data_IF_026088925680
#
_entry.id   IF_026088925680
#
_cell.length_a   1.000
_cell.length_b   1.000
_cell.length_c   1.000
_cell.angle_alpha   90.00
_cell.angle_beta   90.00
_cell.angle_gamma   90.00
#
_symmetry.space_group_name_H-M   'P 1'
#
loop_
_entity.id
_entity.type
_entity.pdbx_description
1 polymer ?
#
# COMPACT_ATOMS: atom_id res chain seq x y z
N UNK A 1 -11.35 27.27 -5.54
CA UNK A 1 -11.04 26.12 -6.41
C UNK A 1 -9.68 25.72 -5.67
N UNK A 2 -9.22 26.13 -4.47
CA UNK A 2 -8.31 25.97 -3.64
C UNK A 2 -8.77 25.29 -2.23
N UNK A 3 -10.28 25.38 -1.95
CA UNK A 3 -10.90 25.08 -0.80
C UNK A 3 -11.28 23.44 -0.87
N UNK A 4 -12.30 23.62 -2.40
CA UNK A 4 -12.58 22.68 -3.05
C UNK A 4 -11.60 20.78 -2.81
N UNK A 5 -10.42 21.35 -3.12
CA UNK A 5 -9.24 20.71 -3.88
C UNK A 5 -8.38 20.27 -2.35
N UNK A 6 -8.41 21.16 -1.39
CA UNK A 6 -7.94 20.80 -0.08
C UNK A 6 -9.28 19.75 1.08
N UNK A 7 -9.96 20.37 0.79
CA UNK A 7 -11.56 19.25 1.13
C UNK A 7 -11.71 17.92 0.34
N UNK A 8 -11.14 17.40 -0.66
CA UNK A 8 -11.46 16.47 -1.84
C UNK A 8 -10.14 15.72 -0.67
N UNK A 9 -8.86 16.33 -0.81
CA UNK A 9 -7.67 15.55 -0.17
C UNK A 9 -7.21 15.34 1.05
N UNK A 10 -8.16 16.15 2.02
CA UNK A 10 -8.52 15.68 3.76
C UNK A 10 -9.53 14.49 3.41
N UNK A 11 -10.57 14.67 2.75
CA UNK A 11 -11.52 13.06 2.86
C UNK A 11 -10.92 11.93 2.61
N UNK A 12 -9.85 11.73 1.13
CA UNK A 12 -9.16 11.12 0.91
C UNK A 12 -8.32 10.57 1.70
N UNK A 13 -7.19 11.34 2.62
CA UNK A 13 -6.79 11.10 3.42
C UNK A 13 -7.41 10.54 4.79
N UNK A 14 -8.48 11.02 5.72
CA UNK A 14 -9.59 10.14 6.25
C UNK A 14 -10.30 8.63 5.58
N UNK A 15 -10.22 8.41 4.40
CA UNK A 15 -10.21 7.57 3.78
C UNK A 15 -9.75 6.18 3.81
N UNK A 16 -7.91 6.91 3.56
CA UNK A 16 -6.98 5.65 3.55
C UNK A 16 -6.99 5.36 4.92
N UNK A 17 -7.11 6.20 6.25
CA UNK A 17 -6.77 5.88 7.19
C UNK A 17 -7.47 4.86 7.64
N UNK A 18 -8.44 5.55 7.76
CA UNK A 18 -10.16 4.67 7.97
C UNK A 18 -10.35 3.17 7.20
N UNK A 19 -10.15 2.90 6.03
CA UNK A 19 -9.53 1.64 5.54
C UNK A 19 -8.55 0.98 5.72
N UNK A 20 -7.27 1.42 6.33
CA UNK A 20 -6.26 1.11 7.37
C UNK A 20 -6.48 -0.01 8.41
N UNK A 21 -6.83 1.25 9.53
CA UNK A 21 -7.88 0.80 10.76
C UNK A 21 -8.31 -0.13 10.44
N UNK A 22 -9.82 -0.16 9.64
CA UNK A 22 -10.59 -1.40 9.70
C UNK A 22 -10.04 -2.86 9.13
N UNK A 23 -9.08 -2.54 8.11
CA UNK A 23 -8.49 -4.21 8.02
C UNK A 23 -7.48 -4.43 9.10
N UNK A 24 -6.73 -3.48 9.78
CA UNK A 24 -6.27 -4.16 10.62
C UNK A 24 -6.80 -4.63 11.95
N UNK A 25 -8.24 -4.39 12.00
CA UNK A 25 -9.35 -4.77 13.52
C UNK A 25 -9.76 -5.97 12.75
N UNK A 26 -9.66 -6.16 11.34
CA UNK A 26 -10.13 -7.01 10.93
C UNK A 26 -9.02 -8.60 10.82
N UNK A 27 -7.96 -8.14 10.61
CA UNK A 27 -7.05 -9.04 10.26
C UNK A 27 -6.67 -9.76 11.71
N UNK A 28 -6.48 -8.35 12.55
CA UNK A 28 -6.37 -8.62 14.65
C UNK A 28 -7.22 -10.21 14.83
N UNK A 29 -8.32 -9.47 14.48
CA UNK A 29 -9.88 -10.07 15.15
C UNK A 29 -9.98 -11.55 14.09
N UNK A 30 -9.85 -11.61 13.18
CA UNK A 30 -9.27 -13.03 12.18
C UNK A 30 -8.53 -13.69 12.69
N UNK A 31 -7.49 -13.29 12.83
CA UNK A 31 -6.01 -14.21 13.07
C UNK A 31 -6.50 -14.64 15.19
N UNK A 32 -6.90 -13.92 15.27
CA UNK A 32 -7.37 -14.32 16.89
C UNK A 32 -8.47 -15.38 17.03
N UNK A 33 -9.83 -14.84 16.48
CA UNK A 33 -10.99 -15.55 16.18
C UNK A 33 -10.36 -17.28 15.83
N UNK A 34 -9.12 -17.38 15.01
CA UNK A 34 -8.85 -18.87 14.63
C UNK A 34 -8.17 -19.32 15.19
N UNK A 35 -7.33 -18.67 16.21
CA UNK A 35 -6.73 -19.10 17.15
C UNK A 35 -7.73 -19.66 18.81
N UNK A 36 -8.99 -18.97 18.77
CA UNK A 36 -9.52 -19.21 19.39
C UNK A 36 -10.65 -20.84 18.88
N UNK A 37 -11.41 -20.71 17.69
CA UNK A 37 -11.70 -21.66 17.07
C UNK A 37 -10.88 -22.94 17.34
N UNK A 38 -9.96 -22.94 16.41
CA UNK A 38 -8.69 -24.22 16.85
C UNK A 38 -8.46 -24.48 17.86
N UNK A 39 -8.40 -23.81 18.99
CA UNK A 39 -7.84 -23.96 20.65
C UNK A 39 -9.37 -24.19 21.59
N UNK A 40 -10.43 -24.46 20.97
CA UNK A 40 -11.39 -24.10 21.93
C UNK A 40 -12.68 -25.29 21.02
N UNK A 41 -12.69 -25.38 19.95
CA UNK A 41 -13.22 -26.31 19.19
C UNK A 41 -12.90 -26.85 18.37
N UNK A 42 -11.61 -27.14 18.33
CA UNK A 42 -11.32 -28.45 17.56
C UNK A 42 -11.37 -28.35 15.75
N UNK A 43 -11.71 -27.03 15.41
CA UNK A 43 -12.16 -26.48 14.50
C UNK A 43 -11.46 -25.40 13.30
N UNK A 44 -11.21 -25.70 12.12
CA UNK A 44 -10.58 -24.16 11.40
C UNK A 44 -11.41 -23.80 10.59
N UNK A 45 -11.42 -22.32 10.34
CA UNK A 45 -12.04 -22.20 8.60
C UNK A 45 -11.26 -22.36 7.90
N UNK A 46 -11.19 -22.99 6.57
CA UNK A 46 -10.00 -23.12 5.65
C UNK A 46 -9.73 -22.33 4.83
N UNK A 47 -10.78 -20.83 4.92
CA UNK A 47 -10.68 -19.95 3.62
C UNK A 47 -10.10 -18.78 4.98
N UNK A 48 -9.81 -18.85 5.77
CA UNK A 48 -9.05 -17.80 7.15
C UNK A 48 -7.81 -17.69 6.63
N UNK A 49 -6.85 -18.63 6.39
CA UNK A 49 -5.70 -18.35 6.12
C UNK A 49 -5.63 -17.44 4.85
N UNK A 50 -6.06 -18.05 4.05
CA UNK A 50 -6.15 -17.17 3.34
C UNK A 50 -6.45 -15.69 2.77
N UNK A 51 -7.62 -15.56 3.67
CA UNK A 51 -8.17 -13.82 3.73
C UNK A 51 -7.01 -13.16 4.42
N UNK A 52 -6.74 -13.99 5.61
CA UNK A 52 -5.46 -13.19 6.33
C UNK A 52 -4.13 -12.80 5.69
N UNK A 53 -3.82 -13.45 4.74
CA UNK A 53 -2.40 -13.23 4.13
C UNK A 53 -3.18 -11.76 2.89
N UNK A 54 -4.31 -12.70 2.41
CA UNK A 54 -4.85 -10.48 1.28
C UNK A 54 -5.33 -9.66 2.43
N UNK A 55 -5.25 -9.86 3.84
CA UNK A 55 -5.82 -8.41 4.24
C UNK A 55 -3.99 -7.89 4.86
N UNK A 56 -3.00 -9.10 5.02
CA UNK A 56 -1.29 -8.21 5.15
C UNK A 56 -1.01 -7.23 4.18
N UNK A 57 -1.44 -8.24 2.66
CA UNK A 57 -0.80 -7.50 1.77
C UNK A 57 -1.83 -6.11 1.20
N UNK A 58 -2.88 -6.07 1.67
CA UNK A 58 -3.96 -4.42 1.75
C UNK A 58 -3.14 -3.67 2.56
N UNK A 59 -3.33 -3.82 3.87
CA UNK A 59 -2.53 -3.54 4.89
C UNK A 59 -0.96 -2.73 4.68
N UNK A 60 -0.54 -3.76 4.40
CA UNK A 60 1.30 -3.07 3.57
C UNK A 60 0.90 -2.25 2.34
N UNK A 61 0.16 -2.32 1.99
CA UNK A 61 0.08 -1.44 0.36
C UNK A 61 -0.63 -0.54 0.96
N UNK A 62 -2.02 -0.08 1.25
CA UNK A 62 -2.65 0.71 2.10
C UNK A 62 -1.90 1.66 3.34
N UNK A 63 -0.92 0.99 4.21
CA UNK A 63 -0.13 1.80 4.90
C UNK A 63 1.13 1.72 4.42
N UNK A 64 1.98 1.38 3.09
CA UNK A 64 2.81 2.48 2.35
C UNK A 64 2.04 3.62 2.03
N UNK A 65 0.95 3.34 1.11
CA UNK A 65 -0.24 4.81 0.71
C UNK A 65 -0.31 5.64 1.41
N UNK A 66 -0.33 5.35 3.28
CA UNK A 66 -0.63 6.30 3.66
C UNK A 66 0.85 6.99 4.41
N UNK A 67 1.75 6.21 4.44
CA UNK A 67 3.19 6.60 4.65
C UNK A 67 3.72 7.25 3.24
N UNK A 68 3.58 7.15 2.18
CA UNK A 68 3.73 7.67 1.39
C UNK A 68 3.41 9.47 1.12
N UNK A 69 2.17 9.64 1.70
CA UNK A 69 1.48 11.08 1.81
C UNK A 69 2.10 11.68 2.81
N UNK A 70 3.02 11.23 4.07
CA UNK A 70 3.81 12.30 4.62
C UNK A 70 4.92 12.16 4.46
N UNK A 71 5.91 13.31 3.94
CA UNK A 71 7.29 12.97 3.69
C UNK A 71 8.64 12.92 4.70
N UNK A 72 7.29 12.67 5.52
CA UNK A 72 8.27 11.94 7.00
C UNK A 72 8.66 10.57 7.17
N UNK A 73 8.53 10.21 5.86
CA UNK A 73 8.86 8.84 6.32
C UNK A 73 10.91 9.09 6.73
N UNK A 74 10.91 7.96 7.27
CA UNK A 74 12.28 8.17 8.25
C UNK A 74 13.77 8.24 7.20
N UNK A 75 12.83 9.59 6.59
CA UNK A 75 14.74 9.63 5.81
C UNK A 75 15.54 9.32 7.29
N UNK A 76 17.06 8.12 6.47
CA UNK A 76 17.43 8.03 7.25
C UNK A 76 18.52 9.42 7.27
N UNK A 77 18.60 10.07 8.52
CA UNK A 77 18.84 11.48 8.25
C UNK A 77 20.63 11.24 8.60
N UNK A 78 21.31 9.95 8.28
CA UNK A 78 22.70 9.78 8.11
C UNK A 78 22.83 10.56 6.48
N UNK A 79 21.93 10.39 6.10
CA UNK A 79 22.42 11.16 4.40
C UNK A 79 22.35 12.85 4.55
N UNK A 80 21.41 13.40 5.38
CA UNK A 80 21.25 14.88 5.36
C UNK A 80 22.92 15.48 6.64
N UNK A 81 23.33 14.36 7.11
CA UNK A 81 24.16 14.41 7.93
C UNK A 81 25.75 14.59 7.68
N UNK A 82 25.69 13.07 5.92
CA UNK A 82 26.88 13.45 5.40
C UNK A 82 27.13 14.42 4.49
N UNK A 83 25.97 14.64 3.85
CA UNK A 83 25.71 15.77 2.40
C UNK A 83 25.80 17.19 2.90
N UNK A 84 26.81 17.91 2.24
CA UNK A 84 27.14 19.14 2.08
C UNK A 84 25.66 19.97 2.12
N UNK A 85 25.25 21.10 2.46
CA UNK A 85 24.14 21.80 2.51
C UNK A 85 23.50 22.19 0.89
N UNK A 86 24.75 22.16 0.56
CA UNK A 86 24.25 22.77 -0.66
C UNK A 86 24.19 21.26 -1.97
N UNK A 87 24.54 20.42 -1.64
CA UNK A 87 23.64 18.97 -2.24
C UNK A 87 22.69 18.55 -1.74
N UNK A 88 21.88 18.92 -0.61
CA UNK A 88 21.07 18.04 -0.16
C UNK A 88 20.13 18.09 -0.96
N UNK A 89 19.23 19.60 -1.76
CA UNK A 89 18.48 19.18 -2.79
C UNK A 89 18.51 18.42 -3.56
N UNK A 90 20.11 18.45 -4.32
CA UNK A 90 20.25 17.42 -5.63
C UNK A 90 19.73 15.88 -5.06
N UNK A 91 20.39 15.95 -4.19
CA UNK A 91 19.86 14.03 -3.30
C UNK A 91 19.00 13.70 -2.99
N UNK A 92 18.03 14.74 -2.51
CA UNK A 92 16.40 14.81 -2.22
C UNK A 92 15.61 14.43 -3.54
N UNK A 93 16.01 15.60 -4.51
CA UNK A 93 15.55 14.94 -5.95
C UNK A 93 15.48 14.07 -6.44
N UNK A 94 17.24 13.65 -6.37
CA UNK A 94 17.38 12.28 -7.03
C UNK A 94 16.68 11.01 -6.32
N UNK A 95 16.28 11.25 -5.38
CA UNK A 95 15.88 10.00 -4.60
C UNK A 95 14.58 9.75 -4.97
N UNK A 96 13.93 11.01 -4.46
CA UNK A 96 12.20 11.16 -5.32
C UNK A 96 11.97 10.60 -6.96
N UNK A 97 13.01 10.97 -7.68
CA UNK A 97 12.91 10.31 -9.07
C UNK A 97 13.05 8.56 -8.84
N UNK A 98 14.16 8.47 -8.52
CA UNK A 98 14.42 6.98 -8.13
C UNK A 98 13.13 6.04 -7.85
N UNK A 99 12.87 6.51 -6.43
CA UNK A 99 11.60 6.26 -5.62
C UNK A 99 10.22 5.88 -6.83
N UNK A 100 10.22 7.11 -8.02
CA UNK A 100 9.38 7.21 -8.40
C UNK A 100 9.35 6.04 -9.77
N UNK A 101 10.61 5.98 -10.42
CA UNK A 101 10.98 4.80 -10.98
C UNK A 101 10.55 3.55 -10.74
N UNK A 102 11.14 3.19 -9.49
CA UNK A 102 11.39 1.94 -9.03
C UNK A 102 9.27 1.27 -9.01
N UNK A 103 8.67 2.69 -8.62
CA UNK A 103 7.09 2.38 -8.28
C UNK A 103 6.06 2.25 -9.79
N UNK A 104 7.05 2.92 -10.62
CA UNK A 104 6.33 2.77 -12.08
C UNK A 104 6.91 0.90 -12.82
N UNK A 105 8.17 0.51 -12.34
CA UNK A 105 8.12 -0.36 -12.82
C UNK A 105 7.16 -1.61 -12.04
N UNK A 106 6.86 -1.44 -10.24
CA UNK A 106 6.16 -2.01 -9.60
C UNK A 106 4.98 -1.88 -10.17
N UNK A 107 4.07 -0.79 -10.33
CA UNK A 107 3.09 -0.88 -10.64
C UNK A 107 2.55 -1.66 -12.20
N UNK A 108 3.31 -1.67 -13.29
CA UNK A 108 4.07 -2.26 -14.29
C UNK A 108 3.62 -3.58 -14.39
N UNK A 109 4.65 -4.42 -13.63
CA UNK A 109 4.64 -5.80 -13.12
C UNK A 109 3.55 -6.29 -12.22
N UNK A 110 2.81 -5.38 -11.39
CA UNK A 110 1.70 -5.90 -10.79
C UNK A 110 0.34 -5.53 -11.64
N UNK A 111 0.39 -4.53 -12.70
CA UNK A 111 -0.56 -4.72 -13.43
C UNK A 111 -0.34 -6.10 -14.37
N UNK A 112 0.93 -6.33 -14.87
CA UNK A 112 0.76 -7.31 -15.61
C UNK A 112 0.41 -8.81 -15.02
N UNK A 113 1.22 -9.08 -13.82
CA UNK A 113 0.40 -9.89 -12.97
C UNK A 113 -1.39 -10.19 -12.53
N UNK A 114 -1.70 -9.22 -11.98
CA UNK A 114 -3.21 -9.25 -12.08
C UNK A 114 -3.84 -9.60 -13.23
N UNK A 115 -3.48 -8.98 -14.39
CA UNK A 115 -4.08 -9.37 -15.57
C UNK A 115 -4.08 -10.80 -15.97
N UNK A 116 -2.99 -11.52 -15.46
CA UNK A 116 -2.64 -13.12 -15.72
C UNK A 116 -3.27 -13.68 -14.90
N UNK A 117 -3.74 -13.19 -13.99
CA UNK A 117 -4.37 -13.52 -12.90
C UNK A 117 -6.21 -14.10 -13.69
N UNK A 118 -6.39 -12.53 -13.99
CA UNK A 118 -7.77 -12.57 -14.59
C UNK A 118 -7.92 -13.38 -15.75
N UNK A 119 -6.71 -13.59 -16.52
CA UNK A 119 -6.92 -14.29 -17.80
C UNK A 119 -7.03 -15.80 -17.63
N UNK A 120 -6.24 -16.24 -16.45
CA UNK A 120 -6.39 -18.10 -15.69
C UNK A 120 -7.28 -17.58 -15.24
N UNK A 121 -8.47 -17.21 -15.07
CA UNK A 121 -9.32 -17.55 -14.08
C UNK A 121 -9.47 -18.16 -12.51
N UNK A 122 -8.15 -17.35 -11.89
CA UNK A 122 -7.26 -17.91 -10.85
C UNK A 122 -8.37 -17.72 -9.70
N UNK A 123 -8.67 -18.53 -8.70
CA UNK A 123 -9.33 -18.51 -7.66
C UNK A 123 -8.46 -18.45 -6.52
N UNK A 124 -8.46 -17.42 -5.23
CA UNK A 124 -8.03 -17.04 -4.23
C UNK A 124 -8.43 -18.10 -3.24
N UNK A 125 -9.98 -18.52 -2.79
CA UNK A 125 -10.55 -19.08 -1.91
C UNK A 125 -12.00 -18.94 -2.43
N UNK A 126 -12.41 -19.93 -1.90
CA UNK A 126 -14.22 -20.04 -2.24
C UNK A 126 -14.39 -20.02 -3.92
N UNK A 127 -15.53 -19.47 -4.08
CA UNK A 127 -15.49 -18.46 -5.51
C UNK A 127 -15.00 -17.33 -5.68
N UNK A 128 -13.81 -16.61 -4.91
CA UNK A 128 -13.60 -15.31 -4.93
C UNK A 128 -12.05 -15.27 -5.93
N UNK A 129 -12.24 -14.76 -7.28
CA UNK A 129 -11.41 -14.40 -8.29
C UNK A 129 -9.92 -14.08 -7.40
N UNK A 130 -8.85 -14.47 -7.90
CA UNK A 130 -7.48 -13.76 -6.86
C UNK A 130 -7.44 -11.97 -7.83
N UNK A 131 -7.88 -11.79 -8.61
CA UNK A 131 -7.49 -10.82 -9.26
C UNK A 131 -7.88 -9.48 -8.74
N UNK A 132 -9.68 -9.88 -7.93
CA UNK A 132 -9.99 -8.83 -7.50
C UNK A 132 -9.08 -8.52 -6.03
N UNK A 133 -8.88 -9.41 -5.69
CA UNK A 133 -7.15 -9.31 -4.19
C UNK A 133 -6.49 -9.05 -4.38
N UNK A 134 -5.96 -8.67 -5.54
CA UNK A 134 -4.79 -8.35 -5.61
C UNK A 134 -4.77 -7.07 -6.46
N UNK A 135 -5.83 -6.26 -6.95
CA UNK A 135 -5.84 -4.99 -7.77
C UNK A 135 -5.15 -3.78 -7.04
N UNK A 136 -5.53 -4.35 -5.61
CA UNK A 136 -4.65 -3.36 -4.72
C UNK A 136 -3.07 -2.64 -5.23
N UNK A 137 -2.47 -3.93 -5.84
CA UNK A 137 -0.99 -3.56 -5.99
C UNK A 137 -0.84 -2.42 -7.02
N UNK A 138 -1.22 -2.83 -7.92
CA UNK A 138 -1.55 -2.06 -9.04
C UNK A 138 -1.98 -0.16 -8.71
N UNK A 139 -2.66 -0.11 -8.16
CA UNK A 139 -3.64 0.77 -7.48
C UNK A 139 -2.46 1.63 -6.70
N UNK A 140 -2.12 0.80 -5.47
CA UNK A 140 -1.14 1.74 -4.41
C UNK A 140 -0.02 2.18 -5.36
N UNK A 141 0.81 1.19 -6.01
CA UNK A 141 1.70 1.33 -6.38
C UNK A 141 1.54 2.80 -7.88
N UNK A 142 0.50 2.72 -8.37
CA UNK A 142 0.24 4.15 -9.21
C UNK A 142 0.14 5.19 -8.51
N UNK A 143 -0.72 5.33 -7.02
CA UNK A 143 -1.11 6.04 -6.46
C UNK A 143 0.04 6.88 -5.78
N UNK A 144 1.06 5.93 -5.22
CA UNK A 144 2.13 6.70 -4.70
C UNK A 144 3.89 7.04 -5.99
N UNK A 145 3.42 6.50 -7.00
CA UNK A 145 3.96 6.74 -7.88
C UNK A 145 4.07 8.45 -8.49
N UNK A 146 2.83 9.02 -8.82
CA UNK A 146 2.25 10.02 -8.87
C UNK A 146 2.52 10.67 -7.33
N UNK A 147 2.63 10.45 -6.44
CA UNK A 147 2.53 11.23 -5.33
C UNK A 147 4.48 11.69 -5.04
N UNK A 148 4.90 10.86 -5.57
CA UNK A 148 6.35 11.09 -5.68
C UNK A 148 7.04 11.54 -7.06
N UNK A 149 6.38 11.61 -7.71
CA UNK A 149 5.98 12.26 -9.54
C UNK A 149 6.28 14.10 -8.51
N UNK A 150 5.24 14.21 -7.87
CA UNK A 150 4.31 15.47 -7.78
C UNK A 150 5.36 15.97 -6.37
N UNK A 151 6.11 15.14 -5.98
CA UNK A 151 7.11 15.71 -5.08
C UNK A 151 8.77 15.46 -5.43
N UNK A 152 8.71 15.38 -6.36
CA UNK A 152 10.00 15.28 -7.17
C UNK A 152 9.80 16.48 -8.20
N UNK A 153 8.55 17.09 -8.62
CA UNK A 153 8.40 18.73 -9.15
C UNK A 153 8.53 19.47 -8.76
N UNK A 154 7.84 19.70 -7.27
CA UNK A 154 7.58 20.55 -6.52
C UNK A 154 9.32 21.25 -6.16
N UNK A 155 9.54 22.85 -6.13
CA UNK A 155 10.69 23.32 -6.01
C UNK A 155 11.21 23.04 -4.13
#
# INVERSE_FOLDING_TARGET
VSAAIDNALAFLRRLEDGILVSLLILMIGMAAGQVVLRNFFDSGLYWSDSLVRVAVLWVALVGAMVASRDDSHIRIDLVSRLVSPAYKHWVERLTRLFTFIVLCLFTWGSGNFVYYEYVDEAIAFGDVPAWILEIIMPIGGGVMAVRYLLLAIKP
#
